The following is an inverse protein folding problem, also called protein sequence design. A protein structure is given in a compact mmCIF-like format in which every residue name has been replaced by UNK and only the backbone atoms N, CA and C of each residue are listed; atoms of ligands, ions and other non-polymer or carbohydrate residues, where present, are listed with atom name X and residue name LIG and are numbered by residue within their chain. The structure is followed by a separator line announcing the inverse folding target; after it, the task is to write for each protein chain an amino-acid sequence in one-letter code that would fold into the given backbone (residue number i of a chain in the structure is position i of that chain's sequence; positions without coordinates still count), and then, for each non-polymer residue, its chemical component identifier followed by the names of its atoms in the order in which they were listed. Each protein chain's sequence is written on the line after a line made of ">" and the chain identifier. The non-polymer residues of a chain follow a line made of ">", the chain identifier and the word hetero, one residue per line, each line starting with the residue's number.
data_IF_260366010884
#
_entry.id   IF_260366010884
#
_cell.length_a   1.000
_cell.length_b   1.000
_cell.length_c   1.000
_cell.angle_alpha   90.00
_cell.angle_beta   90.00
_cell.angle_gamma   90.00
#
_symmetry.space_group_name_H-M   'P 1'
#
loop_
_entity.id
_entity.type
_entity.pdbx_description
1 polymer ?
#
# COMPACT_ATOMS: atom_id res chain seq x y z
N UNK A 1 2.04 -12.99 17.33
CA UNK A 1 3.13 -12.36 17.70
C UNK A 1 2.81 -10.38 17.92
N UNK A 2 3.29 -10.20 18.67
CA UNK A 2 2.51 -8.88 18.57
C UNK A 2 4.17 -7.93 19.41
N UNK A 3 4.99 -7.07 18.95
CA UNK A 3 6.51 -6.42 19.20
C UNK A 3 5.69 -5.18 19.85
N UNK A 4 6.16 -4.88 21.78
CA UNK A 4 5.69 -4.04 22.24
C UNK A 4 7.16 -3.13 21.82
N UNK A 5 7.12 -1.86 21.56
CA UNK A 5 7.53 -1.37 21.21
C UNK A 5 7.34 0.38 22.31
N UNK A 6 8.56 0.76 22.82
CA UNK A 6 8.33 1.95 23.47
C UNK A 6 9.38 3.23 22.61
N UNK A 7 8.77 4.54 22.37
CA UNK A 7 9.65 5.61 22.26
C UNK A 7 9.31 6.57 23.05
N UNK A 8 10.40 7.06 23.69
CA UNK A 8 10.41 8.23 24.70
C UNK A 8 11.63 9.00 24.17
N UNK A 9 11.93 10.31 25.18
CA UNK A 9 13.05 11.36 25.23
C UNK A 9 13.98 10.91 26.23
N UNK A 10 15.62 10.90 25.55
CA UNK A 10 16.58 10.96 26.60
C UNK A 10 16.85 12.22 26.00
N UNK A 11 18.47 12.19 26.36
CA UNK A 11 19.59 13.89 26.81
C UNK A 11 19.93 13.40 25.74
N UNK A 12 19.62 12.99 24.50
CA UNK A 12 20.48 12.30 23.08
C UNK A 12 19.27 12.94 22.32
N UNK A 13 18.21 12.88 23.00
CA UNK A 13 16.34 13.13 21.87
C UNK A 13 15.72 11.92 21.89
N UNK A 14 15.18 11.64 20.37
CA UNK A 14 14.34 10.66 20.31
C UNK A 14 14.80 9.10 20.23
N UNK A 15 14.74 8.44 21.71
CA UNK A 15 15.01 6.94 21.39
C UNK A 15 13.95 5.82 21.56
N UNK A 16 14.47 5.32 20.80
CA UNK A 16 13.28 3.81 20.81
C UNK A 16 13.94 2.55 21.25
N UNK A 17 12.79 1.02 21.59
CA UNK A 17 13.60 0.39 22.43
C UNK A 17 12.35 -0.62 22.17
N UNK A 18 12.74 -2.07 21.62
CA UNK A 18 11.63 -2.93 21.90
C UNK A 18 11.90 -3.80 23.46
N UNK A 19 10.66 -3.31 23.40
CA UNK A 19 10.82 -4.13 25.29
C UNK A 19 10.71 -5.96 24.90
N UNK A 20 9.68 -6.02 24.01
CA UNK A 20 9.40 -7.63 24.19
C UNK A 20 8.71 -7.98 23.01
N UNK A 21 8.48 -9.33 22.31
CA UNK A 21 7.69 -9.56 21.78
C UNK A 21 6.70 -11.26 22.02
N UNK A 22 5.12 -9.86 22.02
CA UNK A 22 4.60 -10.98 23.08
C UNK A 22 3.67 -12.51 21.67
N UNK A 23 3.60 -13.35 21.73
CA UNK A 23 2.74 -14.56 21.70
C UNK A 23 1.65 -14.83 22.63
N UNK A 24 1.18 -14.37 22.42
CA UNK A 24 -0.44 -14.71 22.40
C UNK A 24 -1.35 -15.16 21.33
N UNK A 25 -1.91 -16.46 21.32
CA UNK A 25 -2.91 -16.78 20.54
C UNK A 25 -4.26 -16.23 20.60
N UNK A 26 -4.10 -15.25 21.70
CA UNK A 26 -5.58 -14.51 22.23
C UNK A 26 -5.61 -13.26 21.55
N UNK A 27 -6.27 -13.21 20.46
CA UNK A 27 -6.26 -11.69 20.21
C UNK A 27 -7.06 -10.59 20.67
N UNK A 28 -8.07 -10.82 21.80
CA UNK A 28 -9.11 -10.03 22.25
C UNK A 28 -8.71 -9.17 22.88
N UNK A 29 -9.72 -7.71 22.67
CA UNK A 29 -9.49 -6.35 23.15
C UNK A 29 -8.35 -6.32 24.91
N UNK A 30 -9.54 -7.42 25.72
CA UNK A 30 -9.07 -7.31 27.20
C UNK A 30 -7.46 -8.46 27.39
N UNK A 31 -7.16 -9.26 26.72
CA UNK A 31 -6.33 -9.89 26.94
C UNK A 31 -4.91 -8.92 25.74
N UNK A 32 -5.47 -8.16 25.43
CA UNK A 32 -4.05 -7.58 24.58
C UNK A 32 -4.07 -6.60 25.87
N UNK A 33 -4.91 -6.11 25.96
CA UNK A 33 -4.89 -4.91 27.07
C UNK A 33 -3.57 -5.38 28.64
N UNK A 34 -4.31 -6.73 29.30
CA UNK A 34 -3.42 -7.18 29.97
C UNK A 34 -2.15 -7.55 29.98
N UNK A 35 -1.77 -7.56 28.58
CA UNK A 35 -0.89 -8.21 28.73
C UNK A 35 0.21 -6.15 28.04
N UNK A 36 -0.44 -5.92 27.78
CA UNK A 36 0.28 -4.39 27.85
C UNK A 36 0.39 -3.78 29.16
N UNK A 37 -0.37 -4.08 30.08
CA UNK A 37 0.08 -3.92 31.59
C UNK A 37 0.87 -4.14 32.32
N UNK A 38 0.87 -5.81 32.09
CA UNK A 38 2.05 -6.58 32.85
C UNK A 38 3.16 -6.26 32.01
N UNK A 39 3.43 -6.20 30.98
CA UNK A 39 4.81 -5.07 30.51
C UNK A 39 5.25 -4.15 31.20
N UNK A 40 4.33 -2.72 31.10
CA UNK A 40 4.46 -1.69 31.90
C UNK A 40 4.61 -2.67 33.68
N UNK A 41 4.26 -2.97 34.40
CA UNK A 41 4.37 -3.06 35.53
C UNK A 41 5.68 -3.59 35.87
N UNK A 42 6.22 -5.12 34.60
CA UNK A 42 7.81 -6.06 34.86
C UNK A 42 8.18 -4.71 34.73
N UNK A 43 8.65 -3.72 33.82
CA UNK A 43 9.50 -2.75 32.98
C UNK A 43 9.51 -1.82 34.53
N UNK A 44 8.33 -1.80 34.73
CA UNK A 44 8.47 -0.68 35.90
C UNK A 44 8.05 1.45 34.98
N UNK A 45 7.67 0.78 34.33
CA UNK A 45 7.18 2.11 33.42
C UNK A 45 6.39 3.22 33.97
N UNK A 46 6.38 4.57 34.23
CA UNK A 46 5.82 5.22 34.91
C UNK A 46 4.68 5.54 34.14
N UNK A 47 3.08 5.11 34.06
CA UNK A 47 2.23 5.34 33.34
C UNK A 47 1.92 7.06 33.15
N UNK A 48 2.06 7.25 34.31
CA UNK A 48 1.76 8.58 33.78
C UNK A 48 2.70 9.92 32.66
N UNK A 49 3.73 9.12 32.27
CA UNK A 49 4.75 9.21 31.08
C UNK A 49 4.18 8.78 30.00
N UNK A 50 2.87 8.28 30.30
CA UNK A 50 2.27 7.68 28.69
C UNK A 50 1.66 8.57 28.05
N UNK A 51 2.88 9.39 27.10
CA UNK A 51 1.71 10.65 26.15
C UNK A 51 0.60 9.60 24.82
N UNK A 52 0.68 8.88 24.17
CA UNK A 52 0.61 8.36 23.21
C UNK A 52 0.61 6.90 22.60
N UNK A 53 -0.49 6.31 22.09
CA UNK A 53 -0.45 4.94 22.09
C UNK A 53 -0.63 5.00 20.13
N UNK A 54 0.07 3.76 20.06
CA UNK A 54 0.31 3.60 18.33
C UNK A 54 -0.06 2.01 18.56
N UNK A 55 -0.82 2.04 17.58
CA UNK A 55 -0.86 0.54 16.56
C UNK A 55 -2.01 0.95 15.60
N UNK A 56 -2.34 -0.69 14.65
CA UNK A 56 -3.10 -0.50 14.25
C UNK A 56 -4.83 -0.10 13.45
N UNK A 57 -5.26 0.27 12.97
CA UNK A 57 -6.99 0.55 13.20
C UNK A 57 -7.81 -0.49 13.86
N UNK A 58 -7.39 -1.44 13.80
CA UNK A 58 -8.25 -2.90 14.07
C UNK A 58 -9.06 -2.10 15.12
N UNK A 59 -10.54 -3.01 15.13
CA UNK A 59 -11.42 -2.51 15.83
C UNK A 59 -10.79 -3.21 17.85
N UNK A 60 -10.13 -3.71 17.81
CA UNK A 60 -9.56 -4.49 19.05
C UNK A 60 -8.71 -3.18 19.68
N UNK A 61 -8.00 -2.41 18.75
CA UNK A 61 -7.32 -1.10 19.33
C UNK A 61 -7.44 -0.03 19.30
N UNK A 62 -8.66 0.51 18.59
CA UNK A 62 -9.21 1.63 18.55
C UNK A 62 -10.50 1.76 18.10
N UNK A 63 -11.49 0.82 18.23
CA UNK A 63 -12.40 0.47 18.38
C UNK A 63 -13.48 1.74 19.25
N UNK A 64 -14.54 2.24 18.97
CA UNK A 64 -15.45 3.27 19.66
C UNK A 64 -15.78 3.36 20.93
N UNK A 65 -16.24 2.23 21.66
CA UNK A 65 -17.26 1.98 22.42
C UNK A 65 -15.42 0.93 23.59
N UNK A 66 -15.34 -0.13 22.81
CA UNK A 66 -14.37 -0.75 23.41
C UNK A 66 -13.37 -1.19 22.62
N UNK A 67 -11.87 -1.01 23.28
CA UNK A 67 -10.57 -1.02 22.40
C UNK A 67 -9.49 -1.15 23.87
N UNK A 68 -8.22 -1.78 23.02
CA UNK A 68 -7.05 -1.64 24.08
C UNK A 68 -7.07 0.46 24.31
N UNK A 69 -6.71 1.05 23.45
CA UNK A 69 -6.88 2.75 23.56
C UNK A 69 -8.10 3.19 24.27
N UNK A 70 -9.34 2.85 24.00
CA UNK A 70 -10.47 3.26 25.48
C UNK A 70 -9.88 2.97 26.92
N UNK A 71 -9.85 1.37 27.05
CA UNK A 71 -9.17 0.69 28.19
C UNK A 71 -8.08 1.83 28.88
N UNK A 72 -6.75 2.06 28.04
CA UNK A 72 -5.62 3.09 28.28
C UNK A 72 -6.12 3.98 28.83
N UNK A 73 -6.75 4.77 27.99
CA UNK A 73 -7.35 6.25 28.16
C UNK A 73 -8.53 6.24 29.77
N UNK A 74 -9.00 5.23 30.22
CA UNK A 74 -9.45 5.35 31.40
C UNK A 74 -8.62 5.28 32.31
N UNK A 75 -7.68 4.72 31.84
CA UNK A 75 -6.11 4.63 33.27
C UNK A 75 -5.09 6.09 32.99
N UNK A 76 -5.33 6.76 31.56
CA UNK A 76 -4.09 7.80 31.06
C UNK A 76 -5.40 8.85 30.60
N UNK A 77 -6.19 10.02 31.36
CA UNK A 77 -7.18 10.68 30.53
C UNK A 77 -6.18 11.17 29.44
N UNK A 78 -5.12 12.08 29.89
CA UNK A 78 -4.49 12.65 28.52
C UNK A 78 -3.51 11.85 27.32
N UNK A 79 -4.03 10.28 26.95
CA UNK A 79 -3.42 9.71 26.01
C UNK A 79 -3.96 10.16 24.82
N UNK A 80 -3.07 10.19 24.03
CA UNK A 80 -3.16 10.38 22.66
C UNK A 80 -3.44 9.46 21.39
N UNK A 81 -3.96 9.28 20.45
CA UNK A 81 -3.71 8.43 19.46
C UNK A 81 -3.02 8.58 18.40
N UNK A 82 -1.58 7.60 18.95
CA UNK A 82 -0.74 7.48 18.10
C UNK A 82 -1.17 7.07 16.42
N UNK A 83 -2.17 7.65 15.75
CA UNK A 83 -2.68 7.25 14.32
C UNK A 83 -1.45 7.41 13.31
N UNK A 84 -1.71 6.38 12.00
CA UNK A 84 -1.27 6.11 11.04
C UNK A 84 -2.27 6.28 10.14
N UNK A 85 -3.12 7.36 9.81
CA UNK A 85 -4.55 7.30 9.35
C UNK A 85 -4.41 6.64 7.42
N UNK A 86 -4.90 5.92 7.36
CA UNK A 86 -5.47 4.42 5.80
C UNK A 86 -5.99 5.53 4.85
N UNK A 87 -6.13 6.49 5.01
CA UNK A 87 -6.86 7.56 4.25
C UNK A 87 -6.81 7.46 2.70
N UNK A 88 -5.47 7.24 1.96
CA UNK A 88 -5.66 7.27 0.28
C UNK A 88 -6.00 5.84 -0.01
N UNK A 89 -6.24 5.12 0.68
CA UNK A 89 -6.86 3.61 -0.23
C UNK A 89 -8.13 3.86 -1.02
N UNK A 90 -9.19 4.47 -0.22
CA UNK A 90 -10.87 4.47 -0.61
C UNK A 90 -10.62 5.30 -1.91
N UNK A 91 -9.95 6.60 -1.74
CA UNK A 91 -9.82 7.43 -2.81
C UNK A 91 -9.25 6.70 -4.26
N UNK A 92 -8.22 5.85 -4.14
CA UNK A 92 -7.59 5.45 -5.44
C UNK A 92 -8.72 3.67 -5.96
N UNK A 93 -8.88 2.95 -4.91
CA UNK A 93 -9.77 2.15 -5.34
C UNK A 93 -10.69 2.09 -6.93
N UNK A 94 -11.77 3.30 -6.46
CA UNK A 94 -12.54 4.00 -7.50
C UNK A 94 -12.14 4.20 -9.15
N UNK A 95 -10.68 4.90 -9.18
CA UNK A 95 -9.92 5.24 -10.36
C UNK A 95 -9.45 3.99 -10.77
N UNK A 96 -8.81 2.80 -10.48
CA UNK A 96 -7.93 1.98 -10.47
C UNK A 96 -8.64 0.34 -10.75
N UNK A 97 -10.18 0.28 -11.32
CA UNK A 97 -11.11 -0.76 -10.88
C UNK A 97 -10.49 -2.59 -12.24
N UNK A 98 -10.12 -1.81 -13.42
CA UNK A 98 -9.29 -2.65 -14.32
C UNK A 98 -8.20 -3.38 -13.22
N UNK A 99 -7.45 -2.52 -13.11
CA UNK A 99 -5.88 -3.13 -12.44
C UNK A 99 -6.06 -4.12 -11.53
N UNK A 100 -7.50 -2.77 -10.14
CA UNK A 100 -7.70 -4.04 -9.24
C UNK A 100 -8.32 -5.19 -9.33
N UNK A 101 -8.76 -5.48 -10.26
CA UNK A 101 -9.29 -7.13 -10.84
C UNK A 101 -8.30 -7.52 -10.66
N UNK A 102 -7.31 -7.18 -11.85
CA UNK A 102 -6.17 -8.28 -12.90
C UNK A 102 -5.49 -8.14 -11.12
N UNK A 103 -5.26 -7.81 -10.48
CA UNK A 103 -3.92 -7.44 -9.07
C UNK A 103 -5.18 -8.98 -8.76
N UNK A 104 -6.17 -8.57 -8.62
CA UNK A 104 -7.11 -9.75 -7.85
C UNK A 104 -7.28 -11.56 -8.42
N UNK A 105 -7.01 -11.67 -9.73
CA UNK A 105 -7.91 -12.45 -10.43
C UNK A 105 -6.04 -13.34 -10.57
N UNK A 106 -5.56 -12.59 -10.60
CA UNK A 106 -3.96 -13.00 -10.22
C UNK A 106 -3.55 -13.75 -9.01
N UNK A 107 -4.60 -13.65 -8.00
CA UNK A 107 -4.17 -14.74 -6.77
C UNK A 107 -4.24 -16.35 -6.57
N UNK A 108 -5.20 -16.60 -7.87
CA UNK A 108 -4.92 -18.00 -7.84
C UNK A 108 -3.50 -18.01 -8.27
N UNK A 109 -3.47 -19.31 -8.16
CA UNK A 109 -1.79 -19.91 -8.48
C UNK A 109 -1.62 -20.55 -9.83
N UNK A 110 -2.42 -21.20 -10.05
CA UNK A 110 -3.19 -21.99 -11.58
C UNK A 110 -3.03 -20.65 -12.31
N UNK A 111 -4.01 -19.53 -12.30
CA UNK A 111 -4.18 -18.20 -13.39
C UNK A 111 -2.12 -17.98 -13.33
N UNK A 112 -1.95 -18.01 -12.70
CA UNK A 112 -0.34 -17.73 -12.50
C UNK A 112 0.65 -18.20 -13.64
N UNK A 113 -0.08 -19.72 -13.31
CA UNK A 113 0.85 -20.73 -13.96
C UNK A 113 0.69 -20.46 -15.38
N UNK A 114 -0.78 -20.50 -15.42
CA UNK A 114 -1.30 -20.25 -17.40
C UNK A 114 -0.79 -19.19 -18.05
N UNK A 115 0.05 -18.12 -17.18
CA UNK A 115 0.78 -17.33 -18.04
C UNK A 115 2.20 -17.21 -18.39
N UNK A 116 2.41 -18.50 -17.72
CA UNK A 116 4.22 -18.62 -17.62
C UNK A 116 4.44 -18.95 -19.53
N UNK A 117 3.40 -20.32 -20.21
CA UNK A 117 3.69 -20.07 -21.38
C UNK A 117 3.47 -18.92 -21.97
N UNK A 118 2.77 -18.29 -22.05
CA UNK A 118 3.02 -16.69 -22.78
C UNK A 118 4.40 -15.98 -22.42
N UNK A 119 4.51 -16.32 -21.20
CA UNK A 119 6.15 -15.53 -21.02
C UNK A 119 7.40 -16.17 -21.47
N UNK A 120 7.17 -17.24 -21.79
CA UNK A 120 8.49 -18.45 -22.46
C UNK A 120 8.04 -17.44 -23.84
N UNK A 121 6.92 -17.60 -24.57
CA UNK A 121 6.35 -17.45 -25.77
C UNK A 121 7.28 -15.69 -26.48
N UNK A 122 7.05 -15.18 -25.19
CA UNK A 122 7.58 -13.48 -25.73
C UNK A 122 9.07 -13.41 -25.01
N UNK A 123 9.48 -14.38 -24.27
CA UNK A 123 11.07 -14.39 -24.22
C UNK A 123 10.99 -13.16 -22.58
N UNK A 124 10.23 -13.27 -22.02
CA UNK A 124 9.89 -12.49 -20.92
C UNK A 124 10.06 -13.66 -19.28
N UNK A 125 11.33 -13.28 -18.83
CA UNK A 125 11.61 -14.54 -17.57
C UNK A 125 10.75 -14.09 -16.43
N UNK A 126 9.89 -15.05 -16.43
CA UNK A 126 8.97 -15.37 -15.12
C UNK A 126 9.15 -15.23 -14.06
N UNK A 127 9.41 -13.69 -13.24
CA UNK A 127 9.63 -13.38 -12.06
C UNK A 127 7.77 -13.29 -11.11
N UNK A 128 7.23 -14.43 -10.34
CA UNK A 128 5.67 -14.48 -10.10
C UNK A 128 5.56 -12.53 -10.05
N UNK A 129 3.94 -12.90 -10.27
CA UNK A 129 3.31 -11.64 -10.65
C UNK A 129 2.87 -11.72 -8.79
N UNK A 130 3.12 -10.40 -8.47
CA UNK A 130 3.13 -10.00 -6.95
C UNK A 130 1.50 -10.09 -6.29
N UNK A 131 0.70 -10.82 -5.77
CA UNK A 131 -0.16 -11.27 -4.72
C UNK A 131 0.11 -9.57 -4.26
N UNK A 132 -1.52 -8.89 -4.17
CA UNK A 132 -1.71 -7.63 -3.76
C UNK A 132 -2.26 -7.99 -2.96
N UNK A 133 -1.77 -6.95 -1.51
CA UNK A 133 -2.24 -7.54 -0.15
C UNK A 133 -3.18 -6.23 0.06
N UNK A 134 -4.67 -6.02 -0.18
CA UNK A 134 -5.23 -4.71 0.08
C UNK A 134 -4.97 -3.72 1.53
N UNK A 135 -3.93 -3.88 1.91
CA UNK A 135 -3.71 -3.61 3.19
C UNK A 135 -2.69 -2.44 3.39
N UNK A 136 -1.44 -2.96 2.54
CA UNK A 136 0.04 -2.87 2.42
C UNK A 136 0.19 -1.89 0.60
N UNK A 137 -0.17 -0.71 1.09
CA UNK A 137 0.21 0.37 0.05
C UNK A 137 1.77 -0.12 -0.71
N UNK A 138 2.24 -0.63 -0.35
CA UNK A 138 4.03 -0.68 -0.29
C UNK A 138 3.78 -2.22 -1.29
N UNK A 139 2.89 -2.97 -1.67
CA UNK A 139 2.27 -4.06 -2.20
C UNK A 139 2.17 -3.53 -3.79
N UNK A 140 1.58 -2.71 -3.15
CA UNK A 140 0.44 -1.98 -5.28
C UNK A 140 1.75 -1.76 -5.58
N UNK A 141 2.48 -0.78 -5.28
CA UNK A 141 3.73 -0.37 -6.67
C UNK A 141 4.89 -1.28 -7.06
N UNK A 142 4.83 -2.26 -6.31
CA UNK A 142 5.61 -3.56 -6.87
C UNK A 142 4.44 -3.99 -7.39
N UNK A 143 3.74 -4.31 -7.14
CA UNK A 143 2.26 -5.72 -7.88
C UNK A 143 2.37 -4.75 -9.22
N UNK A 144 2.23 -3.19 -9.44
CA UNK A 144 2.09 -2.63 -10.52
C UNK A 144 3.36 -2.90 -11.43
N UNK A 145 4.68 -2.32 -10.85
CA UNK A 145 5.69 -2.70 -11.29
C UNK A 145 5.75 -4.04 -12.15
N UNK A 146 5.63 -4.99 -11.46
CA UNK A 146 5.45 -6.64 -12.09
C UNK A 146 4.29 -6.76 -13.07
N UNK A 147 3.26 -5.94 -13.11
CA UNK A 147 2.37 -6.15 -13.95
C UNK A 147 2.61 -5.74 -15.44
N UNK A 148 3.73 -4.35 -15.24
CA UNK A 148 4.16 -3.96 -16.32
C UNK A 148 5.18 -4.70 -17.09
N UNK A 149 6.22 -5.16 -16.37
CA UNK A 149 7.10 -5.93 -16.96
C UNK A 149 6.39 -7.62 -17.41
N UNK A 150 5.43 -7.83 -17.49
CA UNK A 150 4.65 -8.90 -17.72
C UNK A 150 3.24 -8.16 -18.26
N UNK A 151 3.46 -7.23 -18.89
CA UNK A 151 2.09 -6.62 -19.93
C UNK A 151 1.55 -6.97 -21.20
N UNK A 152 3.07 -7.47 -21.93
CA UNK A 152 2.69 -8.69 -22.82
C UNK A 152 2.34 -9.94 -23.09
N UNK A 153 2.83 -10.51 -22.24
CA UNK A 153 2.56 -11.92 -21.66
C UNK A 153 1.14 -11.69 -21.45
N UNK A 154 0.37 -10.86 -20.35
CA UNK A 154 -0.67 -11.39 -19.58
C UNK A 154 -1.70 -10.42 -20.94
N UNK A 155 -1.40 -10.13 -21.41
CA UNK A 155 -2.49 -9.52 -22.86
C UNK A 155 -2.41 -10.47 -23.36
N UNK A 156 -1.24 -11.21 -23.72
CA UNK A 156 -1.93 -12.48 -24.98
C UNK A 156 -2.07 -13.43 -24.22
N UNK A 157 -2.32 -13.53 -22.74
CA UNK A 157 -2.94 -14.65 -22.05
C UNK A 157 -4.45 -13.92 -22.45
N UNK A 158 -5.04 -12.73 -21.57
CA UNK A 158 -6.37 -12.23 -22.12
C UNK A 158 -6.97 -12.65 -23.53
N UNK A 159 -5.83 -12.03 -24.30
CA UNK A 159 -6.59 -12.66 -25.67
C UNK A 159 -6.74 -13.68 -26.61
N UNK A 160 -6.06 -14.55 -25.99
CA UNK A 160 -6.26 -16.21 -26.23
C UNK A 160 -7.11 -16.89 -25.25
N UNK A 161 -7.47 -16.81 -24.19
CA UNK A 161 -8.28 -17.18 -23.26
C UNK A 161 -9.88 -17.07 -23.60
N UNK A 162 -10.73 -17.67 -23.81
CA UNK A 162 -11.98 -17.64 -23.99
C UNK A 162 -12.50 -16.41 -22.65
N UNK A 163 -13.31 -15.58 -22.70
CA UNK A 163 -13.97 -14.92 -21.71
C UNK A 163 -15.17 -15.64 -21.93
N UNK A 164 -15.01 -15.61 -20.59
CA UNK A 164 -16.55 -16.58 -19.42
C UNK A 164 -16.98 -16.16 -18.94
N UNK A 165 -16.35 -14.36 -18.30
CA UNK A 165 -17.31 -13.79 -17.07
C UNK A 165 -16.78 -12.29 -17.71
N UNK A 166 -17.77 -11.52 -17.25
CA UNK A 166 -17.85 -10.37 -16.99
C UNK A 166 -16.64 -9.39 -16.91
N UNK A 167 -15.59 -10.11 -15.63
CA UNK A 167 -14.31 -9.64 -15.17
C UNK A 167 -13.49 -10.16 -16.34
N UNK A 168 -13.65 -10.95 -16.62
CA UNK A 168 -12.76 -11.53 -17.99
C UNK A 168 -12.61 -10.63 -19.22
N UNK A 169 -13.79 -10.10 -19.45
CA UNK A 169 -14.47 -8.78 -20.77
C UNK A 169 -13.55 -7.85 -20.56
N UNK A 170 -13.69 -7.00 -19.19
CA UNK A 170 -13.08 -6.06 -18.96
C UNK A 170 -11.65 -6.11 -18.55
N UNK A 171 -11.07 -7.21 -18.23
CA UNK A 171 -9.24 -7.60 -18.22
C UNK A 171 -9.67 -7.59 -19.95
N UNK A 172 -9.59 -8.28 -20.50
CA UNK A 172 -9.57 -7.99 -22.12
C UNK A 172 -9.29 -7.03 -22.39
N UNK A 173 -10.65 -6.13 -22.33
CA UNK A 173 -10.75 -4.77 -23.05
C UNK A 173 -9.15 -3.94 -22.58
N UNK A 174 -9.37 -3.84 -21.21
CA UNK A 174 -8.10 -3.43 -20.83
C UNK A 174 -6.58 -3.81 -21.47
N UNK A 175 -6.32 -4.87 -20.98
CA UNK A 175 -5.10 -5.25 -22.09
C UNK A 175 -4.81 -5.35 -23.28
N UNK A 176 -5.96 -5.47 -24.33
CA UNK A 176 -5.78 -5.37 -25.69
C UNK A 176 -5.80 -3.86 -26.24
N UNK A 177 -6.29 -2.64 -25.33
CA UNK A 177 -6.35 -1.45 -25.73
C UNK A 177 -4.60 -0.81 -24.83
N UNK A 178 -4.54 0.67 -25.87
CA UNK A 178 -2.95 0.61 -25.45
C UNK A 178 -3.12 1.40 -24.24
N UNK A 179 -4.69 2.07 -24.21
CA UNK A 179 -4.74 3.16 -22.59
C UNK A 179 -4.70 2.45 -21.67
N UNK A 180 -4.55 1.12 -21.18
CA UNK A 180 -4.23 0.14 -20.43
C UNK A 180 -2.89 0.20 -19.71
N UNK A 181 -1.85 -0.09 -20.49
CA UNK A 181 -0.66 0.15 -20.57
C UNK A 181 -0.05 1.71 -20.04
N UNK A 182 -1.01 2.72 -20.72
CA UNK A 182 -0.71 4.02 -20.32
C UNK A 182 -1.23 4.27 -18.66
N UNK A 183 -2.30 3.74 -18.12
CA UNK A 183 -2.98 3.77 -17.24
C UNK A 183 -2.17 2.96 -16.07
N UNK A 184 -1.60 1.80 -16.36
CA UNK A 184 -0.33 1.45 -15.27
C UNK A 184 0.82 2.28 -14.91
N UNK A 185 1.57 2.65 -16.26
CA UNK A 185 2.32 3.64 -16.43
C UNK A 185 2.24 4.93 -15.35
N UNK A 186 0.87 5.66 -15.43
CA UNK A 186 0.22 6.87 -14.94
C UNK A 186 0.43 6.35 -13.45
N UNK A 187 -0.17 5.17 -12.82
CA UNK A 187 -0.13 5.10 -11.44
C UNK A 187 0.84 4.49 -10.74
N UNK A 188 1.71 3.79 -12.20
CA UNK A 188 3.30 3.77 -11.26
C UNK A 188 4.22 4.78 -11.03
N UNK A 189 3.65 6.15 -11.25
CA UNK A 189 4.66 7.21 -11.37
C UNK A 189 3.79 7.92 -10.14
N UNK A 190 2.42 8.06 -10.02
CA UNK A 190 1.49 8.77 -8.80
C UNK A 190 2.54 7.87 -7.76
N UNK A 191 2.01 6.40 -7.81
CA UNK A 191 2.57 5.81 -6.52
C UNK A 191 4.17 5.59 -6.46
N UNK A 192 5.04 6.17 -7.10
CA UNK A 192 6.29 6.12 -6.49
C UNK A 192 6.55 7.30 -5.82
N UNK A 193 6.00 8.36 -6.47
CA UNK A 193 6.04 9.55 -4.94
C UNK A 193 5.46 9.10 -3.58
N UNK A 194 4.13 8.88 -3.99
CA UNK A 194 3.61 8.17 -2.52
C UNK A 194 4.85 7.38 -2.05
N UNK A 195 5.14 6.43 -2.81
CA UNK A 195 6.44 5.27 -1.97
C UNK A 195 7.25 6.14 -1.29
N UNK A 196 7.89 7.03 -1.98
CA UNK A 196 8.78 7.99 -0.93
C UNK A 196 8.61 8.49 -0.41
N UNK A 197 7.18 9.31 0.01
CA UNK A 197 7.08 10.06 1.23
C UNK A 197 6.55 9.05 2.24
N UNK A 198 5.74 7.76 2.25
CA UNK A 198 5.94 6.84 3.29
C UNK A 198 7.54 6.21 3.54
N UNK A 199 8.05 6.10 2.60
CA UNK A 199 9.43 5.86 3.36
C UNK A 199 9.59 6.90 4.06
N UNK A 200 9.70 7.91 3.72
CA UNK A 200 10.69 8.85 4.92
C UNK A 200 9.40 8.47 6.12
N UNK A 201 8.02 8.73 6.22
CA UNK A 201 7.23 8.18 7.59
C UNK A 201 7.64 6.80 8.50
N UNK A 202 7.82 6.05 7.21
CA UNK A 202 8.88 4.63 8.11
C UNK A 202 9.95 5.06 9.06
N UNK A 203 10.65 6.02 8.69
CA UNK A 203 11.64 6.45 9.07
C UNK A 203 11.94 6.39 10.51
N UNK A 204 12.76 5.76 11.48
CA UNK A 204 12.43 5.59 13.24
C UNK A 204 12.23 7.11 13.28
N UNK A 205 13.13 8.01 13.21
CA UNK A 205 12.89 9.36 13.91
C UNK A 205 12.16 10.36 13.22
N UNK A 206 11.33 9.95 12.50
CA UNK A 206 10.25 11.17 12.11
C UNK A 206 9.69 11.12 13.07
N UNK A 207 9.41 12.27 12.96
CA UNK A 207 8.21 13.41 14.52
C UNK A 207 7.00 13.71 13.43
N UNK A 208 6.29 14.14 14.31
CA UNK A 208 4.79 15.21 14.24
C UNK A 208 5.24 16.01 12.60
N UNK A 209 6.25 16.98 13.21
CA UNK A 209 6.34 18.23 12.20
C UNK A 209 7.06 17.73 10.56
N UNK A 210 7.76 16.55 10.83
CA UNK A 210 8.30 15.85 9.45
C UNK A 210 6.77 15.58 8.92
N UNK A 211 5.70 14.91 9.17
CA UNK A 211 4.75 14.18 8.95
C UNK A 211 4.36 15.56 8.25
N UNK A 212 4.26 16.98 8.62
CA UNK A 212 3.44 17.77 8.37
C UNK A 212 4.31 18.44 6.53
N UNK A 213 5.72 18.38 6.89
CA UNK A 213 6.79 18.65 5.73
C UNK A 213 6.81 17.28 4.76
N UNK A 214 6.15 16.36 4.88
CA UNK A 214 5.98 15.24 4.13
C UNK A 214 5.29 15.68 3.18
N UNK A 215 4.28 15.64 4.13
CA UNK A 215 2.47 15.51 3.52
C UNK A 215 2.22 16.67 2.24
N UNK A 216 2.85 17.91 2.76
CA UNK A 216 2.97 18.91 1.57
C UNK A 216 3.65 18.87 1.27
N UNK A 217 5.06 18.40 0.81
CA UNK A 217 6.02 18.31 -0.37
C UNK A 217 5.38 17.09 -1.05
N UNK A 218 4.47 16.03 -0.80
CA UNK A 218 3.98 15.18 -1.46
C UNK A 218 2.89 15.86 -2.03
N UNK A 219 1.98 16.72 -1.50
CA UNK A 219 0.81 17.36 -2.51
C UNK A 219 1.22 18.73 -3.39
N UNK A 220 2.35 19.11 -3.07
CA UNK A 220 3.54 20.12 -3.78
C UNK A 220 3.55 19.11 -5.16
N UNK A 221 3.85 18.04 -5.12
CA UNK A 221 4.73 17.58 -6.17
C UNK A 221 3.51 16.93 -7.23
N UNK A 222 2.43 16.42 -6.45
CA UNK A 222 1.50 15.71 -7.09
C UNK A 222 0.87 17.17 -7.56
N UNK A 223 0.93 18.28 -7.24
CA UNK A 223 0.26 19.51 -7.88
C UNK A 223 1.09 19.96 -9.17
N UNK A 224 2.55 20.10 -8.73
CA UNK A 224 3.48 20.34 -10.10
C UNK A 224 2.90 19.37 -11.16
N UNK A 225 3.55 17.76 -11.08
CA UNK A 225 3.00 17.01 -11.99
C UNK A 225 1.66 17.10 -12.54
N UNK A 226 0.50 17.80 -12.19
CA UNK A 226 -0.76 17.85 -12.80
C UNK A 226 -0.53 19.51 -13.49
N UNK A 227 -0.01 20.55 -13.09
CA UNK A 227 0.56 21.29 -14.10
C UNK A 227 1.07 21.09 -15.02
N UNK A 228 2.10 20.98 -14.85
CA UNK A 228 3.22 20.51 -15.75
C UNK A 228 2.86 19.51 -17.28
N UNK A 229 1.76 18.84 -16.88
CA UNK A 229 1.36 17.51 -17.34
C UNK A 229 1.92 16.69 -17.70
N UNK A 230 2.66 16.43 -16.54
CA UNK A 230 3.74 15.56 -16.23
C UNK A 230 3.72 14.44 -15.36
N UNK A 231 3.28 12.91 -16.12
CA UNK A 231 2.97 11.72 -16.12
C UNK A 231 3.74 10.53 -16.00
N UNK A 232 5.05 10.60 -16.34
CA UNK A 232 6.14 9.85 -16.54
C UNK A 232 6.38 9.86 -18.10
N UNK A 233 7.80 9.68 -17.96
CA UNK A 233 8.34 9.24 -19.52
C UNK A 233 7.56 8.61 -20.53
N UNK A 234 7.70 7.36 -19.49
CA UNK A 234 6.96 5.91 -20.53
C UNK A 234 5.50 6.14 -21.02
N UNK A 235 4.51 6.56 -19.88
CA UNK A 235 3.57 7.50 -20.34
C UNK A 235 3.44 8.32 -21.46
N UNK A 236 4.46 8.93 -21.76
CA UNK A 236 4.15 9.56 -22.92
C UNK A 236 4.83 9.41 -24.47
N UNK A 237 5.45 8.30 -24.08
CA UNK A 237 6.37 7.33 -25.23
C UNK A 237 5.41 6.55 -25.75
N UNK A 238 4.15 6.06 -24.69
CA UNK A 238 3.07 4.96 -25.16
C UNK A 238 2.08 6.22 -25.53
N UNK A 239 1.50 7.08 -24.82
CA UNK A 239 0.50 7.92 -26.06
C UNK A 239 1.21 8.44 -27.13
N UNK A 240 2.36 8.86 -27.54
CA UNK A 240 3.10 9.19 -28.49
C UNK A 240 2.97 7.98 -29.48
N UNK A 241 3.20 6.98 -29.60
CA UNK A 241 2.80 5.62 -30.32
C UNK A 241 1.89 5.00 -30.53
N UNK A 242 0.32 5.17 -29.54
CA UNK A 242 -1.00 5.57 -30.03
C UNK A 242 -0.94 6.43 -31.14
N UNK A 243 -0.92 7.81 -30.69
CA UNK A 243 -1.02 8.62 -31.70
C UNK A 243 -0.68 8.57 -33.28
N UNK A 244 0.59 8.14 -33.19
CA UNK A 244 1.12 7.27 -34.22
C UNK A 244 0.43 6.64 -35.59
N UNK A 245 -0.06 5.53 -34.31
CA UNK A 245 -0.84 4.82 -35.35
C UNK A 245 -2.40 5.00 -35.36
N UNK A 246 -3.25 5.77 -34.41
CA UNK A 246 -4.29 6.38 -35.47
C UNK A 246 -4.13 7.07 -36.28
N UNK A 247 -2.84 7.60 -36.59
CA UNK A 247 -2.79 8.69 -37.86
C UNK A 247 -2.66 7.68 -39.25
N UNK A 248 -1.72 6.52 -38.58
CA UNK A 248 -1.97 5.67 -39.73
C UNK A 248 -3.62 4.96 -40.22
N UNK A 249 -4.05 4.54 -39.42
CA UNK A 249 -5.57 3.84 -39.58
C UNK A 249 -6.22 4.89 -39.93
N UNK A 250 -6.44 6.15 -40.39
CA UNK A 250 -7.37 7.32 -40.97
C UNK A 250 -6.44 7.57 -42.24
N UNK A 251 -5.80 6.97 -43.00
CA UNK A 251 -5.23 7.05 -44.50
C UNK A 251 -5.73 5.75 -45.10
#
# INVERSE_FOLDING_TARGET
>A
MFPFLVQYFSEIGVSRGLIQCINDPDEATIDIFKNIWKVIDNYKLNIENLTSFGADNANAFYGKHHSVFQLLKDKVHHLLKGKYKRLLWDFLIIFIRPVHFALLYFRSAKRVENVKEYSEFVQVDFNNLLKHISTKWLSLLRSIQRLLDKFEPVKLYFLCEQTSTNIQGLLKSFFDNGEGLCILHFLQNVLFEIHKAELQLQRSYTTIVDLYYITINLINKLRQKQSDKYYGNNKRLVINHLKKIDQNTSE
#
